data_IF_652210517088
#
_entry.id   IF_652210517088
#
_cell.length_a   1.000
_cell.length_b   1.000
_cell.length_c   1.000
_cell.angle_alpha   90.00
_cell.angle_beta   90.00
_cell.angle_gamma   90.00
#
_symmetry.space_group_name_H-M   'P 1'
#
loop_
_entity.id
_entity.type
_entity.pdbx_description
1 polymer ?
#
# COMPACT_ATOMS: atom_id res chain seq x y z
N UNK A 1 23.30 -5.01 -4.98
CA UNK A 1 22.08 -5.15 -6.13
C UNK A 1 21.23 -3.88 -6.42
N UNK A 2 21.04 -3.38 -7.55
CA UNK A 2 20.04 -2.32 -7.39
C UNK A 2 18.34 -2.90 -7.88
N UNK A 3 17.53 -2.15 -7.91
CA UNK A 3 16.71 -2.44 -8.33
C UNK A 3 15.76 -1.58 -9.31
N UNK A 4 15.21 -1.98 -10.65
CA UNK A 4 14.37 -0.61 -10.92
C UNK A 4 12.84 -1.15 -10.85
N UNK A 5 12.07 0.02 -10.62
CA UNK A 5 11.12 0.01 -10.85
C UNK A 5 10.08 0.21 -11.76
N UNK A 6 9.69 -0.49 -12.66
CA UNK A 6 8.99 -0.40 -13.76
C UNK A 6 7.77 0.29 -13.53
N UNK A 7 6.51 -0.19 -12.35
CA UNK A 7 5.65 0.25 -12.22
C UNK A 7 5.48 0.40 -10.53
N UNK A 8 4.87 0.97 -9.93
CA UNK A 8 4.36 0.92 -8.27
C UNK A 8 2.45 1.50 -8.25
N UNK A 9 1.79 0.52 -7.72
CA UNK A 9 0.44 1.08 -7.53
C UNK A 9 0.26 0.79 -6.07
N UNK A 10 -0.77 1.75 -5.25
CA UNK A 10 -1.12 1.58 -4.29
C UNK A 10 -2.75 1.13 -4.08
N UNK A 11 -3.39 0.52 -3.65
CA UNK A 11 -4.22 0.06 -3.74
C UNK A 11 -4.92 -0.17 -2.08
N UNK A 12 -5.84 0.66 -2.01
CA UNK A 12 -6.84 0.42 -0.22
C UNK A 12 -7.96 0.07 -0.27
N UNK A 13 -8.07 -1.02 0.93
CA UNK A 13 -9.42 -2.32 1.14
C UNK A 13 -9.49 -1.74 2.22
N UNK A 14 -11.23 -2.06 2.22
CA UNK A 14 -11.75 -2.25 3.87
C UNK A 14 -12.10 -3.84 3.40
N UNK A 15 -11.58 -4.16 4.60
CA UNK A 15 -12.11 -6.18 4.41
C UNK A 15 -11.18 -6.61 3.15
N UNK A 16 -12.60 -7.14 2.58
CA UNK A 16 -11.91 -7.78 0.91
C UNK A 16 -12.55 -6.76 -0.12
N UNK A 17 -12.63 -5.35 0.17
CA UNK A 17 -13.54 -4.69 -1.02
C UNK A 17 -12.84 -3.78 -1.24
N UNK A 18 -11.84 -3.53 -2.16
CA UNK A 18 -11.16 -2.59 -3.23
C UNK A 18 -12.15 -0.77 -2.61
N UNK A 19 -11.80 0.42 -2.16
CA UNK A 19 -12.55 1.68 -1.93
C UNK A 19 -11.33 2.50 -2.43
N UNK A 20 -10.34 2.70 -3.41
CA UNK A 20 -9.52 3.38 -4.19
C UNK A 20 -8.12 2.98 -4.33
N UNK A 21 -7.19 3.41 -5.17
CA UNK A 21 -6.03 3.13 -5.11
C UNK A 21 -5.48 4.56 -6.12
N UNK A 22 -3.85 4.42 -6.06
CA UNK A 22 -3.52 5.41 -6.69
C UNK A 22 -1.65 5.04 -7.50
N UNK A 23 -1.39 5.25 -8.58
CA UNK A 23 -0.28 5.14 -9.07
C UNK A 23 0.97 5.60 -7.73
N UNK A 24 2.12 5.26 -7.58
CA UNK A 24 3.04 5.78 -6.22
C UNK A 24 4.15 6.78 -6.79
N UNK A 25 4.23 6.06 -7.96
CA UNK A 25 5.89 6.97 -8.28
C UNK A 25 5.37 6.59 -9.95
N UNK A 26 6.30 6.86 -11.34
CA UNK A 26 6.91 7.37 -12.24
C UNK A 26 7.88 5.86 -12.02
N UNK A 27 8.35 5.11 -13.41
CA UNK A 27 9.35 4.09 -13.25
C UNK A 27 10.76 4.66 -12.49
N UNK A 28 11.54 4.27 -12.00
CA UNK A 28 12.62 5.01 -11.28
C UNK A 28 13.76 3.86 -11.55
N UNK A 29 14.78 3.52 -10.97
CA UNK A 29 15.92 2.90 -10.12
C UNK A 29 16.36 3.39 -9.09
N UNK A 30 16.70 2.55 -8.13
CA UNK A 30 16.88 2.20 -6.99
C UNK A 30 18.39 1.79 -6.71
N UNK A 31 19.23 2.72 -6.44
CA UNK A 31 20.61 2.25 -6.06
C UNK A 31 21.20 1.19 -4.95
N UNK A 32 21.83 0.56 -5.12
CA UNK A 32 21.92 -0.57 -4.01
C UNK A 32 22.09 0.83 -2.25
N UNK A 33 21.84 -0.17 -1.28
CA UNK A 33 21.57 0.29 0.35
C UNK A 33 20.90 1.85 0.13
N UNK A 34 19.85 2.15 -0.55
CA UNK A 34 19.29 3.43 -0.81
C UNK A 34 18.18 3.34 -0.22
N UNK A 35 17.35 4.09 0.32
CA UNK A 35 15.72 4.00 0.64
C UNK A 35 15.21 5.23 -0.35
N UNK A 36 13.74 4.87 -0.65
CA UNK A 36 13.32 5.82 -1.21
C UNK A 36 11.95 6.26 -0.37
N UNK A 37 11.33 7.80 -0.33
CA UNK A 37 10.13 7.54 0.65
C UNK A 37 9.39 7.76 -0.38
N UNK A 38 8.02 7.49 -0.36
CA UNK A 38 7.04 8.26 -1.36
C UNK A 38 6.18 8.64 -0.58
N UNK A 39 5.74 10.01 -0.46
CA UNK A 39 4.60 10.57 0.06
C UNK A 39 3.28 11.32 -1.03
N UNK A 40 2.43 10.57 -0.39
CA UNK A 40 1.19 11.02 -1.50
C UNK A 40 -0.02 11.12 -0.58
N UNK A 41 -1.27 12.28 -1.20
CA UNK A 41 -2.87 11.90 -0.72
C UNK A 41 -3.43 10.54 -1.63
N UNK A 42 -3.64 9.69 -0.54
CA UNK A 42 -4.95 8.82 -0.92
C UNK A 42 -5.87 9.15 -0.18
N UNK A 43 -7.36 9.87 -1.68
CA UNK A 43 -8.44 10.60 -1.41
C UNK A 43 -9.12 10.29 -2.83
N UNK A 44 -10.44 10.02 -2.02
CA UNK A 44 -12.19 10.30 -3.54
C UNK A 44 -13.01 10.84 -2.82
N UNK A 45 -13.75 11.23 -3.49
CA UNK A 45 -15.19 11.78 -3.53
C UNK A 45 -16.13 11.05 -2.43
N UNK A 46 -15.40 9.54 -2.70
CA UNK A 46 -16.80 9.01 -1.50
C UNK A 46 -15.89 7.75 -1.20
N UNK A 47 -16.26 6.44 0.08
CA UNK A 47 -15.92 5.45 -0.21
C UNK A 47 -16.84 4.27 -1.03
N UNK A 48 -15.99 3.65 -1.88
CA UNK A 48 -17.05 2.94 -2.94
C UNK A 48 -17.09 1.71 -2.02
N UNK A 49 -17.73 1.31 -1.18
CA UNK A 49 -18.31 0.38 -0.27
C UNK A 49 -19.57 0.24 -0.54
N UNK A 50 -20.20 -1.18 -0.35
CA UNK A 50 -21.63 -1.95 -0.71
C UNK A 50 -22.72 -2.04 0.64
N UNK A 51 -23.72 -1.41 0.75
CA UNK A 51 -24.42 -0.98 2.05
C UNK A 51 -24.25 -1.87 3.24
N UNK A 52 -23.84 -3.36 2.86
CA UNK A 52 -23.48 -4.04 4.00
C UNK A 52 -21.78 -3.45 4.61
N UNK A 53 -21.12 -3.50 3.94
CA UNK A 53 -19.94 -3.34 4.52
C UNK A 53 -19.96 -1.50 4.84
N UNK A 54 -20.88 -0.82 4.34
CA UNK A 54 -21.07 0.93 5.13
C UNK A 54 -21.11 0.49 6.37
N UNK A 55 -22.33 -0.13 7.10
CA UNK A 55 -22.66 -0.70 8.22
C UNK A 55 -21.55 -1.13 9.39
N UNK A 56 -20.78 -2.23 8.32
CA UNK A 56 -19.54 -2.75 9.53
C UNK A 56 -18.45 -1.42 9.89
N UNK A 57 -18.53 -0.44 8.42
CA UNK A 57 -17.39 0.66 8.84
C UNK A 57 -17.80 1.76 9.90
N UNK A 58 -19.46 1.79 9.43
CA UNK A 58 -20.13 2.60 10.71
C UNK A 58 -19.63 2.08 12.46
N UNK A 59 -19.86 0.65 12.43
CA UNK A 59 -19.60 0.08 13.69
C UNK A 59 -18.41 -0.22 14.14
N UNK A 60 -17.47 -0.27 13.18
CA UNK A 60 -16.10 -0.14 13.41
C UNK A 60 -15.81 1.22 14.06
N UNK A 61 -15.81 1.93 13.13
CA UNK A 61 -15.93 3.66 13.79
C UNK A 61 -15.95 3.73 14.78
N UNK A 62 -17.34 3.39 15.17
CA UNK A 62 -18.10 3.81 16.60
C UNK A 62 -17.44 2.75 17.60
N UNK A 63 -16.90 1.48 17.27
CA UNK A 63 -15.48 1.34 18.53
C UNK A 63 -14.45 1.71 18.30
N UNK A 64 -13.86 2.80 17.92
CA UNK A 64 -13.03 3.38 18.21
C UNK A 64 -11.71 3.19 16.90
N UNK A 65 -11.97 1.96 15.98
CA UNK A 65 -10.79 1.96 15.18
C UNK A 65 -11.32 1.23 13.80
N UNK A 66 -10.94 1.92 12.64
CA UNK A 66 -10.87 0.98 11.45
C UNK A 66 -10.20 0.96 10.79
N UNK A 67 -9.73 -0.79 10.77
CA UNK A 67 -8.53 -0.87 9.98
C UNK A 67 -8.50 -1.12 8.35
N UNK A 68 -8.06 -0.27 7.53
CA UNK A 68 -7.49 -0.43 6.48
C UNK A 68 -6.53 -1.75 5.75
N UNK A 69 -6.18 -2.23 4.83
CA UNK A 69 -5.55 -3.10 3.85
C UNK A 69 -4.81 -2.12 2.88
N UNK A 70 -3.29 -2.00 2.80
CA UNK A 70 -3.03 -0.99 1.75
C UNK A 70 -2.10 -2.47 1.18
N UNK A 71 -2.51 -2.37 -0.03
CA UNK A 71 -1.47 -3.58 -0.94
C UNK A 71 -0.88 -2.58 -1.60
N UNK A 72 0.55 -2.37 -1.51
CA UNK A 72 1.36 -1.79 -2.55
C UNK A 72 1.57 -3.13 -3.48
N UNK A 73 1.94 -2.80 -4.60
CA UNK A 73 1.78 -3.90 -5.88
C UNK A 73 2.95 -3.20 -6.63
N UNK A 74 4.29 -3.65 -7.40
CA UNK A 74 5.20 -3.18 -8.09
C UNK A 74 5.28 -4.52 -8.91
N UNK A 75 5.89 -3.78 -10.09
CA UNK A 75 6.55 -4.49 -11.37
C UNK A 75 8.44 -4.18 -11.24
N UNK A 76 8.93 -5.36 -10.50
CA UNK A 76 10.58 -4.75 -10.34
C UNK A 76 11.57 -5.71 -11.37
N UNK A 77 12.60 -5.47 -11.34
CA UNK A 77 13.87 -6.12 -12.01
C UNK A 77 15.45 -5.40 -11.21
N UNK A 78 15.77 -6.75 -10.76
CA UNK A 78 17.04 -6.28 -9.99
C UNK A 78 18.04 -6.32 -11.04
N UNK A 79 18.77 -5.38 -10.86
CA UNK A 79 20.17 -5.04 -11.50
C UNK A 79 21.47 -5.98 -10.69
N UNK A 80 21.87 -6.67 -11.03
CA UNK A 80 23.40 -7.73 -10.47
C UNK A 80 24.17 -7.26 -11.12
N UNK A 81 25.03 -6.60 -10.79
CA UNK A 81 26.38 -5.77 -11.89
C UNK A 81 26.19 -5.57 -13.06
N UNK A 82 26.36 -6.12 -14.31
CA UNK A 82 26.45 -6.04 -15.50
C UNK A 82 24.93 -6.46 -16.17
N UNK A 83 24.10 -7.30 -15.62
CA UNK A 83 23.00 -7.90 -15.75
C UNK A 83 21.88 -7.40 -15.55
N UNK A 84 20.44 -7.62 -15.83
CA UNK A 84 19.43 -7.64 -15.23
C UNK A 84 18.19 -8.63 -14.94
N UNK A 85 17.78 -8.91 -13.79
CA UNK A 85 16.65 -9.90 -14.00
C UNK A 85 15.60 -9.60 -15.10
N UNK A 86 14.65 -11.29 -15.08
CA UNK A 86 13.68 -11.10 -15.33
C UNK A 86 12.55 -10.20 -15.13
N UNK A 87 11.28 -9.75 -15.17
CA UNK A 87 10.32 -8.83 -14.59
C UNK A 87 9.95 -9.81 -12.96
N UNK A 88 9.71 -9.03 -12.00
CA UNK A 88 8.96 -9.97 -10.63
C UNK A 88 8.02 -8.70 -10.26
N UNK A 89 6.82 -9.55 -10.34
CA UNK A 89 5.84 -8.80 -9.14
C UNK A 89 6.09 -8.99 -7.74
N UNK A 90 6.24 -8.14 -6.88
CA UNK A 90 6.60 -7.57 -5.70
C UNK A 90 5.29 -6.98 -4.92
N UNK A 91 4.74 -7.76 -3.79
CA UNK A 91 3.91 -7.04 -3.22
C UNK A 91 3.67 -6.96 -1.26
N UNK A 92 3.59 -5.69 -1.45
CA UNK A 92 3.56 -5.42 0.25
C UNK A 92 2.35 -4.97 0.83
N UNK A 93 1.83 -6.00 1.90
CA UNK A 93 0.48 -5.80 2.86
C UNK A 93 0.59 -5.60 3.86
N UNK A 94 -0.25 -4.32 3.98
CA UNK A 94 0.09 -3.23 5.29
C UNK A 94 -1.54 -3.28 5.97
N UNK A 95 -1.51 -3.54 7.15
CA UNK A 95 -2.55 -3.24 7.72
C UNK A 95 -2.36 -1.64 8.43
N UNK A 96 -3.45 -1.36 8.64
CA UNK A 96 -3.38 0.58 8.68
C UNK A 96 -4.44 0.65 9.99
N UNK A 97 -4.63 0.82 10.83
CA UNK A 97 -5.60 1.16 12.07
C UNK A 97 -5.90 2.86 11.87
N UNK A 98 -7.29 3.43 12.08
CA UNK A 98 -7.00 4.87 11.78
C UNK A 98 -8.28 5.05 13.19
N UNK A 99 -7.99 6.21 13.81
CA UNK A 99 -9.18 6.51 15.20
C UNK A 99 -10.03 7.32 14.24
N UNK A 100 -11.42 7.37 14.34
CA UNK A 100 -12.09 8.12 15.17
C UNK A 100 -11.74 9.99 14.53
N UNK A 101 -10.77 10.39 14.59
CA UNK A 101 -10.11 11.43 14.29
C UNK A 101 -9.55 11.33 12.76
N UNK A 102 -9.38 10.37 12.55
CA UNK A 102 -9.33 10.26 11.20
C UNK A 102 -7.59 9.64 10.91
N UNK A 103 -6.79 9.56 11.76
CA UNK A 103 -5.95 9.97 11.74
C UNK A 103 -4.94 8.66 12.17
N UNK A 104 -3.06 7.91 11.52
CA UNK A 104 -3.29 6.90 11.90
C UNK A 104 -3.09 6.48 13.25
N UNK A 105 -3.83 5.48 13.69
CA UNK A 105 -3.47 4.80 15.59
C UNK A 105 -1.62 4.67 15.57
N UNK A 106 -0.97 5.06 16.43
CA UNK A 106 0.40 4.80 16.91
C UNK A 106 1.08 3.73 16.90
N UNK A 107 0.01 2.24 16.89
CA UNK A 107 0.62 1.20 16.86
C UNK A 107 0.75 0.04 15.29
N UNK A 108 -0.20 1.05 14.40
CA UNK A 108 0.54 0.91 13.38
C UNK A 108 1.31 2.11 12.16
N UNK A 109 2.05 2.59 12.78
CA UNK A 109 2.97 3.78 12.60
C UNK A 109 4.25 3.00 12.86
N UNK A 110 5.31 3.04 11.54
CA UNK A 110 6.67 2.81 11.09
C UNK A 110 6.85 1.26 11.22
N UNK A 111 5.65 0.53 11.35
CA UNK A 111 5.47 -1.08 11.21
C UNK A 111 5.88 -1.60 9.53
N UNK A 112 6.80 -2.64 9.58
CA UNK A 112 7.12 -3.60 8.31
C UNK A 112 6.06 -4.01 7.79
N UNK A 113 5.71 -4.04 6.67
CA UNK A 113 4.47 -5.33 6.35
C UNK A 113 5.38 -6.17 5.59
N UNK A 114 4.29 -7.65 5.70
CA UNK A 114 5.19 -8.47 4.86
C UNK A 114 5.09 -8.20 3.30
N UNK A 115 5.84 -9.06 2.58
CA UNK A 115 6.19 -9.04 1.45
C UNK A 115 6.58 -10.01 0.49
N UNK A 116 5.97 -10.29 -0.24
CA UNK A 116 5.81 -11.24 -1.32
C UNK A 116 6.16 -11.31 -3.02
N UNK A 117 6.31 -12.21 -3.30
CA UNK A 117 6.85 -12.40 -4.56
C UNK A 117 5.61 -13.11 -5.30
N UNK A 118 5.30 -12.74 -6.91
CA UNK A 118 4.71 -13.62 -7.82
C UNK A 118 5.00 -13.65 -9.11
#
# INVERSE_FOLDING_TARGET
MGVYYDSMQLTVYYQDQSIGGSPLSNPFYQEPKKTAVFAGTLGGAALTVTGQRWQQFMADKARGEVVFRLEVASTIRFKISTWDSKRHKMHANCPVGVGPDGLILPSYKDRRCPVYFS
#
